data_IF_324153477752
#
_entry.id   IF_324153477752
#
_cell.length_a   1.000
_cell.length_b   1.000
_cell.length_c   1.000
_cell.angle_alpha   90.00
_cell.angle_beta   90.00
_cell.angle_gamma   90.00
#
_symmetry.space_group_name_H-M   'P 1'
#
loop_
_entity.id
_entity.type
_entity.pdbx_description
1 polymer ?
#
# COMPACT_ATOMS: atom_id res chain seq x y z
N UNK A 1 17.39 -2.23 15.18
CA UNK A 1 16.37 -3.04 14.33
C UNK A 1 15.39 -2.65 15.28
N UNK A 2 13.75 -2.36 14.83
CA UNK A 2 12.83 -1.88 15.77
C UNK A 2 12.08 -3.68 15.50
N UNK A 3 11.23 -3.84 16.56
CA UNK A 3 10.25 -5.11 16.60
C UNK A 3 8.86 -4.44 16.64
N UNK A 4 7.79 -5.37 16.11
CA UNK A 4 6.61 -4.73 16.64
C UNK A 4 6.12 -5.77 17.74
N UNK A 5 4.82 -5.77 17.89
CA UNK A 5 4.71 -6.08 19.41
C UNK A 5 3.71 -7.68 19.49
N UNK A 6 4.12 -7.78 18.11
CA UNK A 6 4.02 -9.36 17.79
C UNK A 6 5.50 -10.26 17.37
N UNK A 7 6.74 -9.66 17.27
CA UNK A 7 7.91 -10.25 16.67
C UNK A 7 8.36 -11.31 17.30
N UNK A 8 7.95 -11.31 18.77
CA UNK A 8 8.14 -12.98 19.52
C UNK A 8 7.11 -13.57 18.98
N UNK A 9 5.92 -13.53 18.99
CA UNK A 9 4.87 -14.04 18.03
C UNK A 9 5.19 -15.12 17.17
N UNK A 10 5.96 -14.49 15.80
CA UNK A 10 6.36 -14.58 14.59
C UNK A 10 7.58 -15.72 14.55
N UNK A 11 8.37 -15.54 15.47
CA UNK A 11 9.71 -16.46 15.38
C UNK A 11 8.73 -17.26 16.55
N UNK A 12 7.86 -17.47 17.31
CA UNK A 12 7.54 -18.38 17.93
C UNK A 12 6.47 -19.70 16.95
N UNK A 13 6.25 -18.74 15.91
CA UNK A 13 5.30 -19.49 14.51
C UNK A 13 6.33 -20.46 13.77
N UNK A 14 7.67 -20.22 13.73
CA UNK A 14 8.31 -20.83 12.83
C UNK A 14 8.49 -19.92 11.77
N UNK A 15 8.54 -18.52 11.63
CA UNK A 15 8.40 -17.41 10.39
C UNK A 15 10.02 -17.14 9.92
N UNK A 16 10.02 -17.23 9.07
CA UNK A 16 11.71 -16.28 8.23
C UNK A 16 11.83 -15.01 8.41
N UNK A 17 12.43 -14.36 9.28
CA UNK A 17 12.53 -13.00 9.62
C UNK A 17 13.39 -12.16 9.11
N UNK A 18 13.72 -10.69 8.25
CA UNK A 18 14.06 -10.51 7.50
C UNK A 18 14.46 -8.56 8.28
N UNK A 19 15.06 -7.90 8.13
CA UNK A 19 15.28 -6.79 7.92
C UNK A 19 14.28 -6.10 6.74
N UNK A 20 13.59 -5.17 6.99
CA UNK A 20 12.69 -4.50 6.49
C UNK A 20 11.96 -3.05 6.75
N UNK A 21 12.17 -2.24 6.15
CA UNK A 21 12.43 -0.52 6.53
C UNK A 21 12.37 -0.21 8.21
N UNK A 22 14.05 -0.65 8.61
CA UNK A 22 13.76 -0.86 9.90
C UNK A 22 13.68 -1.72 10.99
N UNK A 23 12.56 -2.53 10.46
CA UNK A 23 12.15 -3.37 11.26
C UNK A 23 12.00 -5.21 11.25
N UNK A 24 12.45 -5.86 12.31
CA UNK A 24 12.42 -7.32 11.67
C UNK A 24 11.21 -7.60 11.82
N UNK A 25 10.92 -8.00 10.73
CA UNK A 25 9.83 -8.56 10.06
C UNK A 25 9.54 -9.84 9.43
N UNK A 26 8.42 -10.64 9.82
CA UNK A 26 8.32 -11.92 8.96
C UNK A 26 8.38 -11.97 7.29
N UNK A 27 8.91 -12.41 6.72
CA UNK A 27 8.95 -12.34 5.08
C UNK A 27 8.17 -14.04 4.80
N UNK A 28 7.84 -14.55 5.14
CA UNK A 28 7.34 -15.61 5.29
C UNK A 28 7.02 -16.86 6.33
N UNK A 29 6.16 -17.74 6.25
CA UNK A 29 5.89 -18.79 7.35
C UNK A 29 5.42 -20.44 6.59
N UNK A 30 5.00 -20.30 5.95
CA UNK A 30 5.23 -21.76 5.04
C UNK A 30 5.44 -21.89 3.59
N UNK A 31 5.26 -20.68 3.32
CA UNK A 31 6.52 -20.51 1.99
C UNK A 31 4.99 -19.49 1.51
N UNK A 32 6.05 -18.39 0.57
CA UNK A 32 5.37 -17.53 0.00
C UNK A 32 3.94 -17.43 -1.09
N UNK A 33 4.83 -18.74 -2.05
CA UNK A 33 3.03 -19.44 -2.89
C UNK A 33 2.11 -19.43 -2.05
N UNK A 34 1.89 -20.48 -1.27
CA UNK A 34 0.79 -21.20 -0.35
C UNK A 34 0.31 -19.70 0.39
N UNK A 35 0.75 -19.42 1.17
CA UNK A 35 0.17 -17.90 2.16
C UNK A 35 -0.47 -17.27 0.68
N UNK A 36 -0.03 -16.91 -0.26
CA UNK A 36 -0.57 -16.14 -1.46
C UNK A 36 -2.12 -16.77 -1.77
N UNK A 37 -1.95 -18.41 -2.44
CA UNK A 37 -3.37 -19.04 -1.88
C UNK A 37 -4.37 -19.09 -1.13
N UNK A 38 -3.55 -18.41 0.04
CA UNK A 38 -4.52 -18.42 1.40
C UNK A 38 -5.14 -17.20 1.30
N UNK A 39 -4.42 -16.09 0.94
CA UNK A 39 -5.23 -15.04 0.76
C UNK A 39 -6.11 -15.07 -0.16
N UNK A 40 -5.90 -15.38 -1.54
CA UNK A 40 -6.64 -15.55 -2.58
C UNK A 40 -7.74 -16.01 -2.39
N UNK A 41 -7.70 -17.36 -1.91
CA UNK A 41 -9.07 -18.78 -1.20
C UNK A 41 -9.49 -18.39 -0.63
N UNK A 42 -8.88 -17.79 0.61
CA UNK A 42 -9.45 -18.00 2.08
C UNK A 42 -9.76 -16.60 3.08
N UNK A 43 -8.69 -16.74 4.15
CA UNK A 43 -8.29 -15.44 5.03
C UNK A 43 -7.14 -16.09 5.50
N UNK A 44 -6.37 -14.60 5.51
CA UNK A 44 -4.72 -15.01 5.98
C UNK A 44 -4.20 -13.35 7.08
N UNK A 45 -3.70 -13.26 7.67
CA UNK A 45 -3.33 -12.34 8.65
C UNK A 45 -1.93 -11.59 8.44
N UNK A 46 -1.89 -10.72 8.08
CA UNK A 46 -0.37 -9.58 8.22
C UNK A 46 -0.33 -8.94 9.31
N UNK A 47 0.76 -8.89 9.94
CA UNK A 47 1.30 -7.86 10.90
C UNK A 47 1.92 -6.92 10.13
N UNK A 48 1.31 -5.29 10.00
CA UNK A 48 2.16 -4.77 9.33
C UNK A 48 1.77 -3.05 10.86
N UNK A 49 2.17 -3.66 11.60
CA UNK A 49 2.56 -2.82 12.83
C UNK A 49 3.34 -1.98 12.35
N UNK A 50 4.54 -2.07 11.42
CA UNK A 50 5.78 -0.97 11.07
C UNK A 50 5.07 0.19 10.26
N UNK A 51 3.49 -0.09 10.13
CA UNK A 51 3.21 1.40 9.43
C UNK A 51 3.30 2.69 10.51
N UNK A 52 3.15 3.79 9.76
CA UNK A 52 3.27 4.64 10.55
C UNK A 52 1.74 5.43 10.86
N UNK A 53 1.35 5.95 11.89
CA UNK A 53 -0.40 6.78 11.78
C UNK A 53 0.36 7.76 12.61
N UNK A 54 -0.38 9.09 12.42
CA UNK A 54 -0.44 10.11 12.48
C UNK A 54 -1.80 10.62 13.00
N UNK A 55 -2.38 11.25 14.02
CA UNK A 55 -3.21 11.82 14.40
C UNK A 55 -3.01 13.46 13.68
N UNK A 56 -3.98 14.33 13.35
CA UNK A 56 -4.19 15.52 13.63
C UNK A 56 -5.79 16.39 13.31
N UNK A 57 -5.66 17.35 14.60
CA UNK A 57 -7.00 17.63 15.29
C UNK A 57 -6.44 19.52 14.96
N UNK A 58 -7.60 20.04 14.84
CA UNK A 58 -8.29 21.51 15.22
C UNK A 58 -9.42 21.55 13.85
N UNK A 59 -9.61 22.66 13.84
CA UNK A 59 -10.16 23.53 12.68
C UNK A 59 -9.43 24.10 11.20
N UNK A 60 -8.28 23.69 11.69
CA UNK A 60 -7.42 23.75 10.56
C UNK A 60 -6.80 22.77 9.75
N UNK A 61 -7.13 21.53 10.85
CA UNK A 61 -6.55 20.12 10.02
C UNK A 61 -6.90 19.85 8.54
N UNK A 62 -7.67 20.44 8.48
CA UNK A 62 -8.64 19.39 7.07
C UNK A 62 -7.48 20.70 6.26
N UNK A 63 -7.06 22.24 6.48
CA UNK A 63 -6.46 23.21 5.34
C UNK A 63 -5.07 22.57 5.23
N UNK A 64 -4.57 22.48 6.52
CA UNK A 64 -3.62 21.56 5.77
C UNK A 64 -3.36 20.31 5.55
N UNK A 65 -4.19 19.17 5.56
CA UNK A 65 -4.35 18.04 5.16
C UNK A 65 -4.76 18.37 3.23
N UNK A 66 -5.17 19.54 3.60
CA UNK A 66 -5.54 20.21 1.44
C UNK A 66 -3.97 20.49 1.12
N UNK A 67 -3.24 21.38 1.40
CA UNK A 67 -2.55 21.88 1.21
C UNK A 67 -1.23 20.98 0.68
N UNK A 68 -1.12 19.60 1.70
CA UNK A 68 0.05 18.42 1.62
C UNK A 68 -0.36 17.32 0.66
N UNK A 69 -1.14 17.36 0.87
CA UNK A 69 -1.93 16.00 -0.41
C UNK A 69 -2.55 16.53 -1.25
N UNK A 70 -2.77 15.71 -2.55
CA UNK A 70 -3.01 15.73 -3.52
C UNK A 70 -4.03 15.68 -3.79
N UNK A 71 -5.57 14.31 -3.01
CA UNK A 71 -6.48 14.57 -2.90
C UNK A 71 -7.49 15.67 -2.18
N UNK A 72 -9.08 15.48 -2.63
CA UNK A 72 -9.83 16.40 -1.69
C UNK A 72 -10.27 16.01 -0.97
N UNK A 73 -9.42 15.98 0.49
CA UNK A 73 -10.15 16.12 1.79
C UNK A 73 -11.22 16.28 2.19
N UNK A 74 -11.56 17.25 1.55
CA UNK A 74 -12.69 17.73 1.57
C UNK A 74 -14.33 16.90 1.14
N UNK A 75 -14.42 16.35 0.25
CA UNK A 75 -15.09 14.85 -0.29
C UNK A 75 -15.01 13.98 0.84
N UNK A 76 -14.22 13.85 2.04
CA UNK A 76 -14.22 12.88 3.15
C UNK A 76 -15.53 13.37 3.85
N UNK A 77 -16.30 12.41 3.98
CA UNK A 77 -17.39 11.99 5.31
C UNK A 77 -16.90 11.63 6.58
N UNK A 78 -17.45 11.63 8.20
CA UNK A 78 -16.98 10.91 9.35
C UNK A 78 -16.98 9.09 8.61
N UNK A 79 -15.93 8.87 9.14
CA UNK A 79 -15.83 7.24 8.39
C UNK A 79 -15.02 6.64 6.77
N UNK A 80 -15.18 7.98 6.45
CA UNK A 80 -14.79 7.54 4.76
C UNK A 80 -13.16 7.85 5.02
N UNK A 81 -12.59 6.76 4.28
CA UNK A 81 -11.14 7.23 3.89
C UNK A 81 -10.94 7.44 2.25
N UNK A 82 -9.64 7.83 2.12
CA UNK A 82 -9.35 8.05 0.71
C UNK A 82 -7.69 7.64 0.65
N UNK A 83 -7.14 7.47 -0.56
CA UNK A 83 -6.00 7.52 -1.28
C UNK A 83 -5.43 9.00 -1.27
N UNK A 84 -3.84 8.89 -1.25
CA UNK A 84 -3.71 10.44 -1.65
C UNK A 84 -1.85 10.11 -2.00
N UNK A 85 -1.29 11.09 -2.41
CA UNK A 85 0.28 11.15 -2.24
C UNK A 85 0.28 12.63 -1.49
N UNK A 86 1.58 13.01 -0.79
CA UNK A 86 2.65 14.01 -1.00
C UNK A 86 3.39 14.36 -1.65
N UNK A 87 2.78 15.54 -2.55
CA UNK A 87 3.76 16.41 -3.67
C UNK A 87 4.64 16.61 -2.68
N UNK A 88 6.43 16.39 -3.61
CA UNK A 88 7.35 17.52 -2.76
C UNK A 88 7.27 18.54 -4.16
N UNK A 89 8.15 19.74 -3.95
CA UNK A 89 8.16 21.04 -4.50
C UNK A 89 8.90 21.00 -5.98
N UNK A 90 9.47 19.53 -6.00
CA UNK A 90 10.19 19.10 -7.33
C UNK A 90 9.73 18.48 -8.51
N UNK A 91 8.59 17.89 -8.28
CA UNK A 91 7.62 17.56 -9.33
C UNK A 91 8.03 15.61 -8.56
N UNK A 92 8.15 15.58 -7.62
CA UNK A 92 7.96 13.71 -7.16
C UNK A 92 7.17 13.31 -6.18
N UNK A 93 7.32 12.64 -5.64
CA UNK A 93 6.48 11.99 -4.58
C UNK A 93 7.15 11.64 -2.95
N UNK A 94 6.74 12.67 -1.57
CA UNK A 94 7.65 12.30 -0.88
C UNK A 94 7.18 10.90 -0.12
N UNK A 95 5.52 10.27 -0.51
CA UNK A 95 4.95 9.43 -0.01
C UNK A 95 3.76 9.53 -0.15
N UNK A 96 3.10 8.13 -0.50
CA UNK A 96 1.71 8.05 -0.94
C UNK A 96 1.01 7.60 0.69
N UNK A 97 -0.51 7.78 1.09
CA UNK A 97 -0.97 7.54 1.97
C UNK A 97 -2.19 7.43 2.19
N UNK A 98 -2.74 6.78 3.29
CA UNK A 98 -4.03 6.83 3.42
C UNK A 98 -4.86 8.11 4.49
N UNK A 99 -5.51 8.93 3.99
CA UNK A 99 -6.65 9.42 4.84
C UNK A 99 -8.06 9.33 5.63
N UNK A 100 -8.13 9.03 6.83
CA UNK A 100 -9.33 8.36 7.38
C UNK A 100 -9.62 9.81 7.70
N UNK A 101 -11.06 10.27 7.59
CA UNK A 101 -11.80 10.89 8.65
C UNK A 101 -12.16 10.64 9.64
N UNK A 102 -11.98 10.64 11.69
CA UNK A 102 -12.36 10.68 12.11
C UNK A 102 -13.81 11.52 12.49
N UNK A 103 -13.90 12.69 12.32
CA UNK A 103 -14.52 13.21 12.36
C UNK A 103 -14.15 14.87 11.63
N UNK A 104 -14.90 16.31 11.53
CA UNK A 104 -15.02 17.00 10.95
C UNK A 104 -13.67 18.47 11.36
N UNK A 105 -13.15 17.44 12.65
CA UNK A 105 -12.14 18.38 12.81
C UNK A 105 -10.56 17.09 13.52
N UNK A 106 -10.64 15.96 13.06
CA UNK A 106 -9.71 14.99 13.66
C UNK A 106 -9.75 13.73 12.55
N UNK A 107 -8.27 13.43 12.02
CA UNK A 107 -8.33 13.34 10.93
C UNK A 107 -6.93 11.76 11.24
N UNK A 108 -6.80 10.76 10.76
CA UNK A 108 -5.80 9.74 10.83
C UNK A 108 -5.27 9.58 9.60
N UNK A 109 -3.77 10.03 9.68
CA UNK A 109 -2.87 9.16 8.21
C UNK A 109 -2.23 8.26 8.15
N UNK A 110 -2.25 7.53 7.28
CA UNK A 110 -1.72 6.13 7.40
C UNK A 110 -0.66 6.38 6.47
N UNK A 111 0.96 5.93 7.26
CA UNK A 111 2.07 6.47 6.25
C UNK A 111 3.06 5.06 5.86
N UNK A 112 3.93 4.98 4.80
CA UNK A 112 4.70 4.28 5.28
C UNK A 112 5.80 4.06 5.90
N UNK A 113 6.49 2.67 6.95
CA UNK A 113 7.22 2.34 7.89
C UNK A 113 8.27 3.15 7.80
N UNK A 114 9.35 3.13 6.16
CA UNK A 114 10.32 3.91 6.01
C UNK A 114 10.26 5.27 5.87
N UNK A 115 8.94 5.84 5.76
CA UNK A 115 8.80 7.51 5.33
C UNK A 115 8.07 7.86 6.75
N UNK A 116 7.87 7.09 8.09
CA UNK A 116 7.54 8.05 9.08
C UNK A 116 7.96 9.38 9.83
N UNK A 117 9.22 9.40 9.73
CA UNK A 117 9.84 10.60 9.90
C UNK A 117 9.83 11.52 8.99
N UNK A 118 10.06 11.19 7.39
CA UNK A 118 10.12 12.48 6.81
C UNK A 118 8.81 12.64 6.32
N UNK A 119 7.59 12.25 6.14
CA UNK A 119 6.33 12.41 6.13
C UNK A 119 5.95 13.70 7.71
N UNK A 120 6.32 13.00 8.41
CA UNK A 120 6.03 14.35 9.68
C UNK A 120 6.53 15.43 9.55
N UNK A 121 7.80 15.12 9.42
CA UNK A 121 8.51 16.64 9.28
C UNK A 121 8.02 17.23 7.77
N UNK A 122 7.71 16.49 6.89
CA UNK A 122 7.18 17.12 5.77
C UNK A 122 6.42 17.94 5.82
N UNK A 123 5.17 16.91 6.60
CA UNK A 123 4.11 18.36 6.98
C UNK A 123 4.18 18.85 7.62
N UNK A 124 4.88 18.97 8.97
CA UNK A 124 5.38 20.02 9.84
C UNK A 124 5.47 21.46 9.36
N UNK A 125 6.45 21.06 8.21
CA UNK A 125 6.92 22.51 7.19
C UNK A 125 6.20 23.26 7.12
N UNK A 126 5.04 22.76 6.74
CA UNK A 126 3.78 23.25 6.34
C UNK A 126 2.38 23.80 7.55
N UNK A 127 2.69 23.08 8.38
CA UNK A 127 1.63 23.42 9.67
C UNK A 127 2.30 25.34 10.39
N UNK A 128 1.96 26.16 9.42
CA UNK A 128 1.86 27.50 9.75
C UNK A 128 0.70 27.96 10.74
N UNK A 129 -0.32 27.08 11.32
CA UNK A 129 -1.81 27.75 12.02
C UNK A 129 -1.68 27.02 13.26
N UNK A 130 -0.95 26.20 13.32
CA UNK A 130 -0.67 25.20 14.47
C UNK A 130 -1.60 24.15 14.87
N UNK A 131 -1.75 23.38 13.90
CA UNK A 131 -2.79 22.21 13.70
C UNK A 131 -1.86 21.21 14.89
N UNK A 132 -2.43 20.48 15.64
CA UNK A 132 -2.33 19.38 16.90
C UNK A 132 -2.13 18.07 16.05
N UNK A 133 -1.05 17.92 16.07
CA UNK A 133 -0.53 16.54 15.36
C UNK A 133 -0.07 15.96 16.35
N UNK A 134 0.10 14.23 16.44
CA UNK A 134 0.35 13.66 17.24
C UNK A 134 1.05 12.11 16.65
N UNK A 135 2.13 11.43 16.46
CA UNK A 135 2.69 10.41 15.61
C UNK A 135 2.64 9.48 16.96
N UNK A 136 1.62 8.55 16.94
CA UNK A 136 1.49 7.66 17.62
C UNK A 136 1.70 5.87 16.92
N UNK A 137 2.30 6.03 15.86
CA UNK A 137 2.70 4.83 15.31
C UNK A 137 3.42 4.27 16.07
N UNK A 138 4.76 4.18 17.39
CA UNK A 138 4.95 3.74 17.78
C UNK A 138 4.29 2.87 19.25
N UNK A 139 2.45 3.44 19.17
CA UNK A 139 1.71 3.11 20.49
C UNK A 139 0.70 2.03 19.71
N UNK A 140 0.56 1.90 17.98
CA UNK A 140 -0.36 1.72 17.48
C UNK A 140 0.42 0.01 16.89
N UNK A 141 -1.05 -0.90 16.69
CA UNK A 141 0.11 -2.05 16.44
C UNK A 141 -1.43 -2.31 15.04
N UNK A 142 -1.14 -2.85 13.83
CA UNK A 142 -1.96 -3.10 12.80
C UNK A 142 -2.24 -4.07 11.78
N UNK A 143 -2.84 -4.90 12.37
CA UNK A 143 -3.35 -6.39 11.27
C UNK A 143 -4.14 -5.99 10.38
N UNK A 144 -3.40 -6.23 9.09
CA UNK A 144 -4.38 -6.63 7.82
C UNK A 144 -4.78 -8.30 7.82
N UNK A 145 -6.44 -8.38 8.09
CA UNK A 145 -6.62 -9.65 7.82
C UNK A 145 -7.68 -9.72 6.61
N UNK A 146 -7.11 -10.40 5.27
CA UNK A 146 -7.49 -10.38 4.32
C UNK A 146 -7.63 -11.27 3.79
N UNK A 147 -8.99 -11.50 2.84
CA UNK A 147 -9.09 -12.58 1.56
C UNK A 147 -10.96 -12.62 1.78
N UNK A 148 -11.93 -13.27 0.92
CA UNK A 148 -12.66 -13.23 0.43
C UNK A 148 -13.68 -14.16 2.02
N UNK A 149 -13.03 -14.61 2.65
CA UNK A 149 -13.54 -15.05 4.23
C UNK A 149 -13.30 -14.10 5.21
N UNK A 150 -12.42 -13.03 5.14
CA UNK A 150 -12.25 -12.37 6.43
C UNK A 150 -13.75 -12.16 6.98
N UNK A 151 -14.43 -11.37 6.34
CA UNK A 151 -15.68 -10.71 6.97
C UNK A 151 -16.07 -11.85 7.87
N UNK A 152 -16.66 -13.06 7.75
CA UNK A 152 -17.30 -14.75 8.13
C UNK A 152 -15.68 -14.98 9.10
N UNK A 153 -14.42 -14.91 9.23
CA UNK A 153 -14.17 -15.43 10.13
C UNK A 153 -14.04 -14.35 11.44
N UNK A 154 -14.35 -13.12 11.32
CA UNK A 154 -14.03 -12.16 12.26
C UNK A 154 -15.51 -11.72 12.46
N UNK A 155 -16.32 -11.63 12.53
CA UNK A 155 -17.41 -11.47 12.69
C UNK A 155 -18.02 -11.53 14.07
N UNK A 156 -17.85 -12.54 14.65
CA UNK A 156 -17.97 -13.36 15.53
C UNK A 156 -17.36 -12.52 16.92
N UNK A 157 -16.33 -11.59 16.57
CA UNK A 157 -15.40 -11.01 17.59
C UNK A 157 -15.83 -9.39 17.66
N UNK A 158 -16.83 -9.01 16.98
CA UNK A 158 -17.03 -7.22 16.82
C UNK A 158 -18.99 -7.40 16.46
N UNK A 159 -19.49 -6.26 16.84
CA UNK A 159 -20.66 -6.13 16.89
C UNK A 159 -20.95 -5.22 15.50
N UNK A 160 -19.31 -4.82 14.95
CA UNK A 160 -20.10 -3.77 13.84
C UNK A 160 -20.15 -5.20 12.56
N UNK A 161 -21.28 -4.90 11.91
CA UNK A 161 -21.54 -5.86 10.80
C UNK A 161 -20.87 -5.01 9.58
N UNK A 162 -19.50 -6.35 9.27
CA UNK A 162 -18.51 -6.50 8.21
C UNK A 162 -19.01 -6.51 7.39
N UNK A 163 -19.66 -7.64 7.01
CA UNK A 163 -20.10 -7.73 5.58
C UNK A 163 -20.89 -6.78 4.63
N UNK A 164 -21.16 -5.45 5.30
CA UNK A 164 -22.25 -4.42 5.16
C UNK A 164 -21.20 -3.32 4.47
N UNK A 165 -19.85 -3.65 4.84
CA UNK A 165 -19.13 -1.93 5.38
C UNK A 165 -18.44 -1.80 3.61
N UNK A 166 -18.58 -0.65 3.36
CA UNK A 166 -18.14 -0.49 1.60
C UNK A 166 -16.40 -0.41 1.85
N UNK A 167 -16.32 -0.49 0.58
CA UNK A 167 -14.49 -0.66 0.82
C UNK A 167 -14.19 1.16 0.98
N UNK A 168 -13.03 1.18 1.52
CA UNK A 168 -12.51 2.66 2.04
C UNK A 168 -13.59 3.41 2.93
N UNK A 169 -14.41 2.52 3.77
CA UNK A 169 -15.15 2.99 5.23
C UNK A 169 -14.49 2.53 6.40
N UNK A 170 -14.48 3.03 7.23
CA UNK A 170 -14.20 2.35 8.53
C UNK A 170 -15.08 2.72 10.02
N UNK A 171 -14.92 2.28 10.73
CA UNK A 171 -15.80 2.37 11.99
C UNK A 171 -15.28 1.64 13.64
N UNK A 172 -15.23 2.38 14.09
CA UNK A 172 -14.70 1.99 15.93
C UNK A 172 -15.79 1.41 16.55
N UNK A 173 -15.08 0.26 16.83
CA UNK A 173 -16.38 -0.61 18.21
C UNK A 173 -15.21 -1.11 18.89
N UNK A 174 -15.80 -2.04 19.70
CA UNK A 174 -15.52 -3.36 20.42
C UNK A 174 -15.04 -4.29 19.38
N UNK A 175 -13.51 -5.00 19.46
CA UNK A 175 -13.25 -6.15 18.86
C UNK A 175 -12.43 -6.66 19.75
N UNK A 176 -13.02 -8.19 19.45
CA UNK A 176 -12.01 -9.71 20.77
C UNK A 176 -12.33 -9.36 22.08
N UNK A 177 -13.33 -8.09 22.55
CA UNK A 177 -13.42 -8.10 23.82
C UNK A 177 -12.52 -6.52 24.55
N UNK A 178 -11.75 -6.29 23.45
CA UNK A 178 -11.33 -4.50 23.38
C UNK A 178 -12.05 -3.51 22.95
N UNK A 179 -11.85 -2.12 23.43
CA UNK A 179 -13.06 -0.91 23.10
C UNK A 179 -11.83 -0.26 21.96
N UNK A 180 -12.79 0.45 21.76
CA UNK A 180 -12.04 1.57 21.07
C UNK A 180 -11.22 1.20 20.00
N UNK A 181 -11.53 0.05 19.41
CA UNK A 181 -10.54 -0.45 18.03
C UNK A 181 -11.18 0.31 16.81
N UNK A 182 -10.42 0.12 15.86
CA UNK A 182 -10.51 0.40 14.65
C UNK A 182 -10.42 -0.11 13.62
N UNK A 183 -11.60 -0.63 12.75
CA UNK A 183 -11.95 -1.46 11.92
C UNK A 183 -12.26 -0.99 10.15
N UNK A 184 -11.20 -0.85 9.66
CA UNK A 184 -11.52 -0.34 7.98
C UNK A 184 -11.38 -1.32 7.10
N UNK A 185 -12.43 -1.08 5.90
CA UNK A 185 -12.71 -2.12 5.13
C UNK A 185 -11.16 -1.54 4.53
N UNK A 186 -10.45 -1.58 3.84
CA UNK A 186 -9.19 -1.25 3.62
C UNK A 186 -8.23 -2.91 3.06
N UNK A 187 -7.03 -2.56 2.37
CA UNK A 187 -6.15 -4.00 2.11
C UNK A 187 -4.78 -3.45 1.08
N UNK A 188 -3.96 -3.83 0.69
CA UNK A 188 -3.11 -4.05 0.14
C UNK A 188 -2.97 -5.30 -1.34
N UNK A 189 -4.42 -6.13 -1.25
CA UNK A 189 -4.12 -7.39 -1.65
C UNK A 189 -5.09 -7.79 -2.81
N UNK A 190 -6.10 -6.78 -3.01
CA UNK A 190 -6.84 -7.19 -3.73
C UNK A 190 -8.13 -7.99 -3.30
N UNK A 191 -7.96 -9.02 -2.43
CA UNK A 191 -8.51 -9.93 -2.05
C UNK A 191 -10.35 -9.89 -1.18
N UNK A 192 -10.07 -8.52 -0.50
CA UNK A 192 -10.68 -7.53 0.09
C UNK A 192 -10.17 -7.87 1.39
N UNK A 193 -11.16 -7.73 2.92
CA UNK A 193 -10.84 -7.79 4.24
C UNK A 193 -10.63 -6.61 4.58
N UNK A 194 -10.14 -6.43 6.49
CA UNK A 194 -9.83 -5.43 6.88
C UNK A 194 -7.98 -5.23 7.19
N UNK A 195 -8.85 -3.86 7.82
CA UNK A 195 -7.19 -3.67 8.35
C UNK A 195 -7.44 -3.08 10.25
N UNK A 196 -6.89 -3.54 10.93
CA UNK A 196 -7.38 -3.40 12.43
C UNK A 196 -6.25 -2.80 13.04
N UNK A 197 -6.84 -1.63 13.95
CA UNK A 197 -5.18 -1.00 14.33
C UNK A 197 -6.16 -0.71 16.26
N UNK A 198 -4.90 -1.06 17.06
CA UNK A 198 -5.47 -1.22 18.14
C UNK A 198 -3.92 -0.81 18.77
N UNK A 199 -4.15 -0.60 20.55
CA UNK A 199 -2.83 -0.14 20.87
C UNK A 199 -2.30 -1.62 20.92
N UNK A 200 -0.69 -1.34 21.44
CA UNK A 200 0.41 -2.68 21.45
C UNK A 200 0.52 -3.45 22.67
N UNK A 201 -0.73 -2.98 23.57
CA UNK A 201 -0.96 -3.78 24.91
C UNK A 201 -2.04 -5.04 24.23
N UNK A 202 -2.54 -4.59 23.40
CA UNK A 202 -3.68 -5.85 22.99
C UNK A 202 -2.91 -6.90 22.03
N UNK A 203 -2.02 -6.51 21.34
CA UNK A 203 -1.31 -7.24 20.28
C UNK A 203 -1.69 -8.69 20.09
N UNK A 204 -1.46 -9.35 21.85
CA UNK A 204 -1.42 -10.86 21.61
C UNK A 204 -3.44 -11.32 22.08
N UNK A 205 -3.62 -10.87 22.38
CA UNK A 205 -4.96 -10.57 23.05
C UNK A 205 -5.74 -11.05 21.71
N UNK A 206 -5.33 -9.89 20.79
CA UNK A 206 -6.12 -9.58 19.65
C UNK A 206 -6.22 -10.92 18.41
N UNK A 207 -4.83 -11.02 18.29
CA UNK A 207 -3.91 -12.05 17.28
C UNK A 207 -4.54 -13.14 17.63
N UNK A 208 -4.74 -13.61 19.39
CA UNK A 208 -4.91 -15.04 19.57
C UNK A 208 -6.72 -15.26 19.28
N UNK A 209 -7.42 -14.46 19.45
CA UNK A 209 -8.64 -13.90 18.71
C UNK A 209 -8.68 -14.31 17.73
N UNK A 210 -8.38 -13.37 17.31
CA UNK A 210 -8.49 -13.89 15.58
C UNK A 210 -7.96 -14.59 14.57
N UNK A 211 -6.99 -15.53 15.11
CA UNK A 211 -6.96 -17.12 14.76
C UNK A 211 -7.68 -18.38 15.46
N UNK A 212 -8.42 -18.17 16.34
CA UNK A 212 -9.42 -18.76 17.06
C UNK A 212 -10.54 -18.91 16.41
N UNK A 213 -11.15 -17.36 16.17
CA UNK A 213 -12.12 -17.25 15.15
C UNK A 213 -12.37 -17.70 13.94
N UNK A 214 -10.85 -17.98 13.30
CA UNK A 214 -10.40 -17.94 11.77
C UNK A 214 -10.36 -19.50 11.62
N UNK A 215 -10.10 -20.36 12.83
CA UNK A 215 -9.65 -21.79 12.60
C UNK A 215 -10.90 -22.52 11.91
N UNK A 216 -12.02 -22.01 11.90
CA UNK A 216 -12.70 -22.82 10.92
C UNK A 216 -12.49 -22.64 9.29
N UNK A 217 -11.53 -21.50 8.73
CA UNK A 217 -11.78 -20.73 7.77
C UNK A 217 -9.98 -21.23 7.40
N UNK A 218 -9.71 -21.98 7.70
CA UNK A 218 -8.03 -22.39 7.80
C UNK A 218 -7.65 -21.03 8.05
N UNK A 219 -7.62 -20.61 8.50
CA UNK A 219 -6.71 -18.95 9.04
C UNK A 219 -5.31 -19.22 8.67
N UNK A 220 -4.43 -18.20 8.20
CA UNK A 220 -2.82 -18.73 8.21
C UNK A 220 -2.62 -17.39 8.38
N UNK A 221 -1.36 -17.25 9.19
CA UNK A 221 -0.27 -16.41 9.16
C UNK A 221 0.53 -16.21 7.89
N UNK A 222 0.25 -14.19 7.97
CA UNK A 222 0.79 -14.29 5.87
C UNK A 222 2.22 -13.34 6.35
N UNK A 223 3.66 -13.54 5.44
CA UNK A 223 4.59 -13.01 5.70
C UNK A 223 4.45 -11.80 4.17
N UNK A 224 5.69 -10.63 4.56
CA UNK A 224 5.83 -9.74 3.83
C UNK A 224 5.95 -10.28 2.18
N UNK A 225 6.69 -11.09 1.95
CA UNK A 225 6.44 -11.88 0.45
C UNK A 225 5.49 -11.89 0.23
N UNK A 226 4.47 -12.48 0.17
CA UNK A 226 3.19 -12.68 -0.32
C UNK A 226 2.29 -11.33 -0.17
N UNK A 227 2.58 -10.60 0.69
CA UNK A 227 2.50 -9.22 0.76
C UNK A 227 2.95 -8.53 -0.85
N UNK A 228 4.20 -8.65 -1.40
CA UNK A 228 4.42 -8.37 -2.07
C UNK A 228 3.79 -8.72 -3.50
N UNK A 229 3.70 -9.93 -3.53
CA UNK A 229 3.00 -10.66 -4.57
C UNK A 229 1.87 -10.90 -5.21
N UNK A 230 1.36 -9.89 -3.94
CA UNK A 230 -0.54 -9.99 -4.39
C UNK A 230 -0.45 -8.78 -4.14
N UNK A 231 -0.16 -7.66 -3.51
CA UNK A 231 -0.08 -6.62 -4.35
C UNK A 231 0.45 -5.98 -5.86
N UNK A 232 1.16 -6.95 -6.38
CA UNK A 232 1.85 -6.76 -7.42
C UNK A 232 0.92 -6.94 -8.66
N UNK A 233 0.44 -8.34 -8.66
CA UNK A 233 -0.40 -9.01 -9.22
C UNK A 233 -2.15 -8.10 -9.59
N UNK A 234 -1.97 -7.05 -8.30
CA UNK A 234 -3.22 -5.64 -8.70
C UNK A 234 -2.58 -4.43 -9.27
N UNK A 235 -1.34 -4.35 -9.23
CA UNK A 235 -0.86 -3.50 -9.83
C UNK A 235 -0.49 -1.85 -8.79
N UNK A 236 -0.25 -2.47 -7.74
CA UNK A 236 -1.00 -1.06 -6.32
C UNK A 236 1.22 -0.99 -6.05
N UNK A 237 1.31 0.35 -6.12
CA UNK A 237 2.56 0.75 -6.01
C UNK A 237 3.40 0.55 -4.88
N UNK A 238 4.71 0.46 -4.91
CA UNK A 238 5.23 0.31 -3.91
C UNK A 238 6.12 1.45 -3.39
N UNK A 239 6.05 2.02 -2.91
CA UNK A 239 7.18 3.42 -2.51
C UNK A 239 8.30 2.80 -1.82
N UNK A 240 9.44 3.25 -2.77
CA UNK A 240 10.47 3.20 -3.41
C UNK A 240 11.31 1.75 -4.17
N UNK A 241 10.15 1.56 -4.15
CA UNK A 241 10.25 0.76 -5.75
C UNK A 241 9.74 1.10 -6.90
N UNK A 242 8.35 1.24 -7.23
CA UNK A 242 7.75 2.13 -8.46
C UNK A 242 7.22 3.80 -8.30
N UNK A 243 7.55 4.12 -7.31
CA UNK A 243 7.65 5.66 -7.02
C UNK A 243 8.41 5.93 -5.79
N UNK A 244 8.68 7.01 -5.90
CA UNK A 244 9.28 7.72 -5.19
C UNK A 244 10.05 9.29 -5.28
N UNK A 245 10.47 9.82 -4.37
CA UNK A 245 11.08 11.24 -4.60
C UNK A 245 11.19 12.05 -5.88
N UNK A 246 11.26 11.18 -7.10
CA UNK A 246 11.59 11.57 -8.34
C UNK A 246 11.33 11.18 -9.33
N UNK A 247 10.36 10.67 -8.81
CA UNK A 247 8.67 9.66 -9.66
C UNK A 247 7.61 11.10 -9.80
N UNK A 248 7.22 11.72 -11.02
CA UNK A 248 6.27 12.40 -11.39
C UNK A 248 4.68 11.56 -10.97
N UNK A 249 4.14 11.78 -10.02
CA UNK A 249 2.63 10.89 -9.97
C UNK A 249 2.06 10.84 -11.20
N UNK A 250 1.83 12.01 -12.13
CA UNK A 250 1.37 11.91 -13.55
C UNK A 250 1.72 10.23 -14.34
N UNK A 251 3.23 10.12 -14.22
CA UNK A 251 3.39 9.19 -14.87
C UNK A 251 3.74 7.73 -14.20
N UNK A 252 3.20 8.15 -12.77
CA UNK A 252 2.76 6.82 -12.27
C UNK A 252 1.65 6.71 -12.27
N UNK A 253 0.69 7.39 -13.41
CA UNK A 253 -0.48 7.04 -13.29
C UNK A 253 -1.96 7.28 -12.16
N UNK A 254 -1.12 8.16 -11.00
CA UNK A 254 -2.17 8.65 -10.19
C UNK A 254 -2.51 9.92 -10.12
N UNK A 255 -3.06 10.45 -11.31
CA UNK A 255 -3.99 11.27 -11.80
C UNK A 255 -4.95 11.70 -11.19
N UNK A 256 -5.79 10.14 -11.24
CA UNK A 256 -7.03 9.96 -10.72
C UNK A 256 -7.41 10.77 -9.10
N UNK A 257 -6.10 10.42 -8.59
CA UNK A 257 -6.30 11.12 -6.81
C UNK A 257 -5.23 12.37 -7.26
N UNK A 258 -5.04 13.00 -7.96
CA UNK A 258 -4.82 14.60 -8.02
C UNK A 258 -5.67 15.48 -8.55
N UNK A 259 -6.26 16.35 -7.68
CA UNK A 259 -7.24 17.24 -7.79
C UNK A 259 -6.89 18.85 -7.85
N UNK A 260 -6.86 18.88 -9.16
CA UNK A 260 -6.80 20.42 -9.41
C UNK A 260 -7.78 21.50 -9.20
N UNK A 261 -8.65 20.84 -8.67
CA UNK A 261 -9.90 21.64 -7.99
C UNK A 261 -9.74 22.64 -6.75
N UNK A 262 -8.81 22.30 -6.11
CA UNK A 262 -8.05 22.77 -4.86
C UNK A 262 -6.42 23.40 -5.07
N UNK A 263 -5.90 24.09 -4.36
CA UNK A 263 -4.51 24.33 -3.96
C UNK A 263 -4.27 23.51 -3.22
N UNK A 264 -2.60 22.55 -3.99
CA UNK A 264 -1.73 22.23 -2.87
C UNK A 264 -0.25 22.11 -3.47
N UNK A 265 0.38 21.51 -2.65
CA UNK A 265 2.15 22.08 -2.88
C UNK A 265 2.14 21.57 -4.35
N UNK A 266 2.98 22.21 -5.41
CA UNK A 266 2.93 22.08 -6.33
C UNK A 266 2.10 22.02 -7.97
N UNK A 267 1.45 22.14 -7.09
CA UNK A 267 -0.19 22.00 -8.14
C UNK A 267 0.22 22.58 -9.80
N UNK A 268 0.66 23.72 -9.78
CA UNK A 268 0.77 24.46 -10.77
C UNK A 268 1.81 23.72 -11.41
N UNK A 269 2.55 23.61 -11.27
CA UNK A 269 3.85 22.69 -12.02
C UNK A 269 3.11 21.01 -12.69
N UNK A 270 2.51 20.90 -11.67
CA UNK A 270 1.79 19.27 -12.50
C UNK A 270 0.77 19.74 -13.15
N UNK A 271 -0.43 20.73 -12.90
CA UNK A 271 -0.80 21.30 -13.91
C UNK A 271 -0.39 21.03 -14.66
N UNK A 272 0.35 21.76 -15.34
CA UNK A 272 1.51 22.60 -16.65
C UNK A 272 1.86 20.97 -17.19
N UNK A 273 2.34 20.04 -16.43
CA UNK A 273 2.62 18.64 -17.13
C UNK A 273 2.06 18.35 -17.96
N UNK A 274 0.47 17.75 -17.11
CA UNK A 274 -0.63 17.46 -17.52
C UNK A 274 -0.96 17.86 -19.10
N UNK A 275 -1.06 19.36 -19.12
CA UNK A 275 -1.83 20.06 -20.42
C UNK A 275 0.16 19.94 -21.79
N UNK A 276 1.23 19.91 -20.94
CA UNK A 276 1.91 19.70 -21.59
C UNK A 276 2.11 18.06 -22.07
N UNK A 277 1.68 16.81 -21.55
CA UNK A 277 1.73 15.83 -21.58
C UNK A 277 2.82 15.43 -21.24
N UNK A 278 2.97 13.85 -20.35
CA UNK A 278 3.73 12.91 -19.68
C UNK A 278 4.95 12.48 -20.98
N UNK A 279 6.16 12.32 -20.16
CA UNK A 279 7.66 11.85 -21.19
C UNK A 279 7.59 10.45 -21.12
N UNK A 280 7.27 9.33 -19.55
CA UNK A 280 6.78 8.32 -19.93
C UNK A 280 5.38 8.08 -19.47
N UNK A 281 5.52 6.90 -18.77
CA UNK A 281 4.34 5.95 -18.08
C UNK A 281 4.27 4.56 -17.75
N UNK A 282 4.03 4.56 -16.39
CA UNK A 282 4.44 2.94 -15.69
C UNK A 282 3.25 2.14 -16.03
N UNK A 283 3.76 1.01 -17.03
CA UNK A 283 3.02 -0.07 -17.51
C UNK A 283 3.19 -1.68 -16.54
N UNK A 284 2.17 -2.09 -16.56
CA UNK A 284 2.32 -3.83 -16.64
C UNK A 284 3.34 -4.78 -17.77
N UNK A 285 3.59 -4.83 -17.36
CA UNK A 285 4.85 -5.81 -17.50
C UNK A 285 4.37 -7.46 -17.69
N UNK A 286 3.74 -8.28 -18.68
CA UNK A 286 3.66 -9.99 -18.45
C UNK A 286 5.24 -10.35 -19.51
N UNK A 287 5.92 -11.25 -19.14
CA UNK A 287 6.72 -11.89 -19.52
C UNK A 287 5.94 -12.94 -20.39
N UNK A 288 6.43 -13.06 -21.92
CA UNK A 288 6.67 -14.04 -22.59
C UNK A 288 7.67 -15.26 -22.69
N UNK A 289 8.65 -15.02 -23.09
CA UNK A 289 9.96 -15.93 -22.22
C UNK A 289 10.08 -16.20 -21.34
N UNK A 290 10.63 -16.96 -20.54
CA UNK A 290 11.27 -17.49 -19.37
C UNK A 290 12.30 -16.39 -19.05
N UNK A 291 11.94 -16.01 -17.55
CA UNK A 291 12.19 -14.93 -16.89
C UNK A 291 11.60 -14.53 -16.45
N UNK A 292 12.10 -14.13 -14.58
CA UNK A 292 11.25 -12.94 -13.90
C UNK A 292 12.03 -11.62 -14.18
N UNK A 293 11.26 -10.47 -14.26
CA UNK A 293 11.85 -8.84 -14.15
C UNK A 293 12.05 -8.64 -12.73
N UNK A 294 13.12 -7.94 -12.34
CA UNK A 294 13.44 -7.51 -11.40
C UNK A 294 13.60 -6.03 -11.29
N UNK A 295 14.01 -5.56 -10.17
CA UNK A 295 13.90 -3.90 -9.83
C UNK A 295 15.50 -3.60 -10.82
N UNK A 296 15.44 -2.43 -11.80
CA UNK A 296 16.75 -1.56 -11.96
C UNK A 296 16.93 -2.06 -13.65
N UNK A 297 16.28 -3.86 -13.94
CA UNK A 297 16.46 -4.20 -15.04
C UNK A 297 15.78 -3.43 -16.16
N UNK A 298 16.60 -2.92 -17.21
CA UNK A 298 16.57 -2.51 -18.55
C UNK A 298 15.40 -2.91 -19.14
N UNK A 299 14.49 -2.37 -19.82
CA UNK A 299 13.33 -2.05 -20.97
C UNK A 299 14.18 -1.74 -22.29
N UNK A 300 14.02 -2.64 -23.00
CA UNK A 300 14.28 -2.46 -24.34
C UNK A 300 13.74 -2.61 -25.36
N UNK A 301 13.89 -2.13 -26.88
CA UNK A 301 13.40 -2.77 -27.79
C UNK A 301 14.46 -3.65 -28.68
N UNK A 302 13.00 -4.25 -29.75
CA UNK A 302 13.82 -4.96 -30.44
C UNK A 302 15.26 -5.35 -31.15
N UNK A 303 16.13 -4.24 -31.23
CA UNK A 303 16.97 -3.06 -31.57
C UNK A 303 18.00 -3.17 -30.52
N UNK A 304 17.78 -3.31 -29.39
CA UNK A 304 17.94 -3.25 -28.08
C UNK A 304 18.47 -1.51 -27.57
N UNK A 305 17.81 -0.69 -28.07
CA UNK A 305 17.76 0.52 -27.15
C UNK A 305 16.81 0.80 -26.30
N UNK A 306 17.35 1.53 -25.04
CA UNK A 306 16.90 1.15 -23.75
C UNK A 306 15.73 2.24 -23.81
N UNK A 307 14.72 1.83 -23.34
CA UNK A 307 13.34 2.74 -23.70
C UNK A 307 12.77 2.83 -22.32
N UNK A 308 12.99 2.01 -21.35
CA UNK A 308 12.63 1.93 -19.81
C UNK A 308 13.35 1.21 -18.90
N UNK A 309 12.73 1.39 -17.78
CA UNK A 309 13.24 0.33 -16.38
C UNK A 309 12.02 -0.15 -15.86
N UNK A 310 12.61 -1.33 -15.45
CA UNK A 310 11.31 -2.51 -14.19
C UNK A 310 11.82 -1.57 -13.08
N UNK A 311 10.82 -1.69 -12.15
CA UNK A 311 10.73 -1.30 -10.72
C UNK A 311 10.23 -2.01 -10.27
N UNK A 312 9.34 -3.00 -10.39
CA UNK A 312 8.94 -4.36 -9.50
C UNK A 312 9.01 -5.55 -10.66
N UNK A 313 9.06 -6.66 -9.94
CA UNK A 313 8.72 -8.01 -10.58
C UNK A 313 8.80 -9.13 -9.75
N UNK A 314 8.11 -10.00 -10.26
CA UNK A 314 8.01 -11.43 -9.50
C UNK A 314 7.10 -12.68 -10.02
N UNK A 315 7.35 -14.30 -10.01
CA UNK A 315 6.52 -14.46 -10.24
C UNK A 315 5.25 -14.74 -10.03
N UNK A 316 4.27 -14.14 -10.61
CA UNK A 316 3.16 -14.49 -10.00
C UNK A 316 2.49 -16.09 -9.64
N UNK A 317 2.40 -16.04 -8.04
CA UNK A 317 1.40 -17.46 -8.03
C UNK A 317 -0.05 -17.71 -8.65
N UNK A 318 -0.92 -16.71 -8.85
CA UNK A 318 -2.25 -16.59 -9.55
C UNK A 318 -2.10 -17.21 -11.15
N UNK A 319 -1.49 -16.21 -11.61
CA UNK A 319 -1.18 -16.69 -12.95
C UNK A 319 -0.39 -17.43 -13.74
N UNK A 320 0.65 -17.81 -12.61
CA UNK A 320 1.71 -18.92 -12.65
C UNK A 320 2.66 -18.48 -14.18
N UNK A 321 2.64 -16.95 -14.13
CA UNK A 321 3.51 -16.41 -15.06
C UNK A 321 4.03 -14.87 -13.84
N UNK A 322 5.04 -15.07 -14.83
CA UNK A 322 6.15 -13.78 -14.35
C UNK A 322 5.77 -12.54 -14.88
N UNK A 323 5.54 -11.66 -14.42
CA UNK A 323 4.73 -9.81 -13.67
C UNK A 323 6.25 -9.29 -13.72
N UNK A 324 5.53 -7.77 -14.02
CA UNK A 324 6.68 -6.49 -13.36
C UNK A 324 5.72 -5.39 -13.55
N UNK A 325 6.49 -4.35 -13.05
CA UNK A 325 5.87 -3.08 -13.81
C UNK A 325 7.01 -2.47 -13.96
N UNK A 326 6.97 -1.25 -14.65
CA UNK A 326 7.96 -0.79 -14.84
C UNK A 326 7.64 0.99 -16.13
N UNK A 327 8.84 1.94 -15.54
CA UNK A 327 8.15 2.93 -17.01
C UNK A 327 8.75 2.88 -18.08
N UNK A 328 7.99 3.78 -19.31
CA UNK A 328 8.37 3.39 -20.71
C UNK A 328 7.85 4.60 -21.34
N UNK A 329 8.99 5.03 -21.95
CA UNK A 329 8.99 6.15 -22.90
C UNK A 329 6.94 6.30 -23.58
N UNK A 330 6.64 7.26 -23.23
CA UNK A 330 5.11 7.80 -23.43
C UNK A 330 5.07 7.14 -24.69
N UNK A 331 5.67 7.33 -25.93
CA UNK A 331 4.98 6.98 -27.31
C UNK A 331 4.93 5.28 -27.34
N UNK A 332 5.95 4.52 -26.70
CA UNK A 332 5.85 2.95 -26.48
C UNK A 332 4.89 2.39 -25.85
N UNK A 333 4.32 3.33 -24.86
CA UNK A 333 3.38 2.49 -24.03
C UNK A 333 1.87 2.56 -24.12
N UNK A 334 2.09 1.15 -24.97
CA UNK A 334 0.84 0.85 -25.34
C UNK A 334 0.42 -0.74 -25.42
N UNK A 335 -0.66 -0.86 -24.82
CA UNK A 335 -1.15 -2.35 -24.30
C UNK A 335 -0.55 -2.69 -25.57
N UNK A 336 -0.57 -4.26 -25.36
CA UNK A 336 0.21 -5.27 -26.36
C UNK A 336 1.33 -5.27 -26.91
N UNK A 337 2.15 -3.86 -27.06
CA UNK A 337 3.63 -3.90 -27.07
C UNK A 337 4.62 -4.87 -26.34
N UNK A 338 5.00 -5.78 -27.92
CA UNK A 338 6.03 -6.49 -27.47
C UNK A 338 7.84 -4.82 -26.95
N UNK A 339 7.73 -5.94 -26.05
CA UNK A 339 9.09 -5.72 -25.40
C UNK A 339 10.18 -6.15 -24.71
N UNK A 340 11.42 -6.03 -24.66
CA UNK A 340 12.54 -7.19 -24.09
C UNK A 340 12.60 -6.47 -22.26
N UNK A 341 13.22 -7.36 -22.03
CA UNK A 341 13.21 -7.45 -20.45
C UNK A 341 15.20 -7.53 -20.78
N UNK A 342 15.84 -7.07 -20.05
CA UNK A 342 17.42 -7.49 -20.42
C UNK A 342 17.97 -7.77 -19.04
N UNK A 343 17.88 -9.52 -19.23
CA UNK A 343 18.47 -10.51 -18.18
C UNK A 343 19.84 -11.11 -18.41
N UNK A 344 20.52 -10.44 -17.53
CA UNK A 344 22.23 -11.07 -17.73
C UNK A 344 22.67 -10.59 -19.39
N UNK A 345 22.61 -10.01 -20.08
CA UNK A 345 22.60 -9.26 -21.07
C UNK A 345 21.73 -9.94 -22.34
N UNK A 346 20.68 -10.70 -22.10
CA UNK A 346 19.78 -11.06 -22.88
C UNK A 346 18.70 -10.54 -23.00
N UNK A 347 18.25 -10.42 -24.44
CA UNK A 347 16.56 -9.78 -24.85
C UNK A 347 15.56 -10.88 -24.16
N UNK A 348 14.97 -10.27 -23.27
CA UNK A 348 13.87 -11.77 -22.89
C UNK A 348 12.53 -11.04 -22.89
N UNK A 349 11.94 -11.82 -24.24
CA UNK A 349 10.55 -11.13 -24.64
C UNK A 349 9.43 -10.88 -23.73
N UNK A 350 8.94 -9.91 -23.80
CA UNK A 350 7.56 -9.13 -22.90
C UNK A 350 6.23 -8.57 -23.74
N UNK A 351 5.28 -8.47 -22.93
CA UNK A 351 4.28 -7.48 -23.65
C UNK A 351 4.04 -6.70 -22.77
N UNK A 352 3.89 -5.50 -22.87
CA UNK A 352 3.14 -4.30 -22.11
C UNK A 352 1.47 -4.70 -21.60
N UNK A 353 1.01 -4.42 -20.42
CA UNK A 353 -0.19 -4.65 -20.23
C UNK A 353 -1.00 -3.76 -19.17
N UNK A 354 -2.26 -3.18 -19.46
CA UNK A 354 -2.68 -2.84 -18.23
C UNK A 354 -2.59 -3.22 -17.12
N UNK A 355 -3.05 -2.56 -15.36
CA UNK A 355 -3.35 -2.84 -14.41
C UNK A 355 -4.54 -2.79 -14.19
N UNK A 356 -5.43 -4.08 -13.43
CA UNK A 356 -4.62 -4.97 -12.86
C UNK A 356 -4.17 -6.31 -13.30
N UNK A 357 -3.25 -6.88 -13.13
CA UNK A 357 -2.97 -8.04 -13.61
C UNK A 357 -3.87 -9.26 -13.92
N UNK A 358 -4.75 -9.21 -12.98
CA UNK A 358 -5.84 -10.50 -12.33
C UNK A 358 -7.13 -9.92 -12.47
#
# INVERSE_FOLDING_TARGET
MNNTALTEKHISLGAKMVPFAGYNMPVQYEGINAEHATVRNGVGVFDVSHMGEFILKGEKAIDLIQRVSSNDASKLYDGKIQYAYLPNEDGGIVDDLLIYRIDEKSYMLVVNASNIEKDWNWIQKYNTEGVEMHNISDKTSLLAVQGPKAAEALQSLTDIDLASMEYYNFKKGTFAGVENVLVSATGYTGAGGFEIYFENEHANTIWDAIFEAGAPFNIKPIGLGARDTLRLEMGFCLYGNDIDDTTSPLEAGLGWVTKFTKNFTNAEALKAQKEAGISKKLMGIEMIDRGIPRHDYQIVDADGNVIGKVTSGTQSPSLQKAIGMGYVDKALAKEGAEVYILIRDKKVKAKLVKFPFK
#
